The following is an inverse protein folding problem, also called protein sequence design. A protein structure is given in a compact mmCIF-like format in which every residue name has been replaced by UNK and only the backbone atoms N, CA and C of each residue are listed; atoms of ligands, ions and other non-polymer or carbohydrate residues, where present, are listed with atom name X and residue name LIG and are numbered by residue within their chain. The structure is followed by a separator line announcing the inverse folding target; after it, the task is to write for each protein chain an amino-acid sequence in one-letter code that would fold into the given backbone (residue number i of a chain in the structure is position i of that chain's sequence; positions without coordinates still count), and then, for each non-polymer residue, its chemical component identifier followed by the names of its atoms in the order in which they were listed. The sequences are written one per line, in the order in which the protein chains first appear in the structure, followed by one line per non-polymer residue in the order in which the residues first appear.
data_IF_876520378064
#
_entry.id   IF_876520378064
#
_cell.length_a   1.000
_cell.length_b   1.000
_cell.length_c   1.000
_cell.angle_alpha   90.00
_cell.angle_beta   90.00
_cell.angle_gamma   90.00
#
_symmetry.space_group_name_H-M   'P 1'
#
loop_
_entity.id
_entity.type
_entity.pdbx_description
1 polymer ?
#
# COMPACT_ATOMS: atom_id res chain seq x y z
N UNK A 1 -7.94 2.83 -12.01
CA UNK A 1 -8.83 2.17 -11.00
C UNK A 1 -8.90 2.81 -10.04
N UNK A 2 -10.38 2.96 -9.94
CA UNK A 2 -10.88 3.96 -8.65
C UNK A 2 -10.93 2.43 -7.57
N UNK A 3 -11.09 3.41 -6.42
CA UNK A 3 -11.01 2.24 -5.56
C UNK A 3 -12.06 1.48 -4.90
N UNK A 4 -13.50 1.93 -5.92
CA UNK A 4 -14.91 1.63 -5.70
C UNK A 4 -15.20 0.48 -6.35
N UNK A 5 -14.14 0.03 -8.04
CA UNK A 5 -13.74 -1.10 -8.65
C UNK A 5 -13.52 -2.13 -8.00
N UNK A 6 -12.24 -1.46 -7.68
CA UNK A 6 -11.42 -2.85 -6.68
C UNK A 6 -12.64 -3.29 -5.57
N UNK A 7 -13.08 -2.50 -4.56
CA UNK A 7 -14.10 -3.33 -3.86
C UNK A 7 -15.32 -3.97 -4.17
N UNK A 8 -15.74 -3.52 -5.26
CA UNK A 8 -16.43 -4.80 -6.23
C UNK A 8 -15.88 -5.89 -6.85
N UNK A 9 -14.97 -5.84 -7.36
CA UNK A 9 -14.05 -6.56 -7.86
C UNK A 9 -13.72 -7.80 -6.81
N UNK A 10 -13.50 -7.15 -5.18
CA UNK A 10 -13.20 -8.50 -4.13
C UNK A 10 -14.38 -9.02 -4.23
N UNK A 11 -15.20 -8.75 -3.77
CA UNK A 11 -16.90 -8.77 -3.24
C UNK A 11 -17.32 -9.96 -4.81
N UNK A 12 -17.39 -9.92 -5.77
CA UNK A 12 -17.64 -10.59 -6.76
C UNK A 12 -17.01 -11.88 -6.71
N UNK A 13 -15.72 -11.76 -6.27
CA UNK A 13 -14.70 -13.18 -6.42
C UNK A 13 -14.93 -13.58 -5.45
N UNK A 14 -15.36 -13.04 -3.89
CA UNK A 14 -15.55 -13.80 -3.09
C UNK A 14 -16.76 -14.59 -3.05
N UNK A 15 -17.67 -13.86 -3.28
CA UNK A 15 -18.65 -14.21 -3.82
C UNK A 15 -18.76 -15.89 -4.98
N UNK A 16 -17.81 -15.45 -5.81
CA UNK A 16 -17.83 -17.01 -6.93
C UNK A 16 -17.18 -17.87 -6.48
N UNK A 17 -16.15 -17.55 -5.28
CA UNK A 17 -15.41 -18.67 -4.47
C UNK A 17 -15.80 -19.61 -3.89
N UNK A 18 -17.09 -18.82 -2.99
CA UNK A 18 -18.37 -19.09 -2.31
C UNK A 18 -19.32 -20.31 -2.81
N UNK A 19 -19.45 -19.57 -3.75
CA UNK A 19 -20.79 -20.16 -4.82
C UNK A 19 -20.40 -21.64 -5.18
N UNK A 20 -18.65 -21.91 -5.68
CA UNK A 20 -18.28 -22.51 -6.46
C UNK A 20 -18.24 -23.69 -4.86
N UNK A 21 -17.53 -23.20 -3.77
CA UNK A 21 -17.06 -24.12 -2.53
C UNK A 21 -18.73 -24.93 -2.25
N UNK A 22 -19.93 -24.09 -2.06
CA UNK A 22 -21.01 -24.52 -2.47
C UNK A 22 -21.24 -26.02 -2.77
N UNK A 23 -20.82 -26.06 -3.88
CA UNK A 23 -20.91 -27.19 -4.94
C UNK A 23 -19.98 -28.21 -5.08
N UNK A 24 -19.34 -28.24 -3.19
CA UNK A 24 -18.42 -29.16 -3.57
C UNK A 24 -18.27 -30.47 -4.08
N UNK A 25 -19.53 -31.21 -3.79
CA UNK A 25 -19.98 -32.73 -4.76
C UNK A 25 -19.07 -32.76 -6.04
N UNK A 26 -19.17 -31.17 -6.82
CA UNK A 26 -18.84 -31.73 -8.40
C UNK A 26 -17.04 -30.90 -8.16
N UNK A 27 -16.71 -30.71 -7.24
CA UNK A 27 -15.05 -30.44 -7.89
C UNK A 27 -14.32 -31.75 -6.76
N UNK A 28 -12.96 -31.88 -7.41
CA UNK A 28 -11.85 -32.28 -7.16
C UNK A 28 -10.84 -31.55 -6.29
N UNK A 29 -10.20 -32.79 -5.40
CA UNK A 29 -9.27 -32.24 -4.20
C UNK A 29 -8.67 -31.41 -4.51
N UNK A 30 -8.13 -31.34 -5.37
CA UNK A 30 -7.00 -30.24 -5.37
C UNK A 30 -7.95 -28.82 -6.68
N UNK A 31 -8.89 -28.91 -6.54
CA UNK A 31 -9.76 -27.14 -6.60
C UNK A 31 -10.43 -26.92 -5.04
N UNK A 32 -10.95 -27.95 -4.73
CA UNK A 32 -11.13 -27.81 -3.18
C UNK A 32 -10.41 -26.92 -2.32
N UNK A 33 -8.92 -27.18 -2.42
CA UNK A 33 -8.02 -26.91 -1.70
C UNK A 33 -7.36 -25.60 -2.28
N UNK A 34 -7.32 -25.39 -3.81
CA UNK A 34 -7.29 -24.74 -4.26
C UNK A 34 -8.21 -23.08 -3.64
N UNK A 35 -9.19 -23.00 -4.19
CA UNK A 35 -10.20 -22.54 -3.68
C UNK A 35 -10.52 -21.91 -2.18
N UNK A 36 -10.13 -23.17 -1.40
CA UNK A 36 -10.17 -22.63 0.10
C UNK A 36 -8.97 -21.78 0.47
N UNK A 37 -7.57 -22.03 -0.06
CA UNK A 37 -7.04 -21.09 0.21
C UNK A 37 -7.32 -19.89 -0.69
N UNK A 38 -7.52 -19.69 -1.76
CA UNK A 38 -8.35 -18.29 -2.20
C UNK A 38 -9.31 -17.63 -1.24
N UNK A 39 -10.29 -18.28 -0.90
CA UNK A 39 -11.15 -17.62 -0.04
C UNK A 39 -10.37 -17.46 1.15
N UNK A 40 -9.42 -18.12 1.49
CA UNK A 40 -8.96 -17.92 2.91
C UNK A 40 -8.04 -16.34 2.80
N UNK A 41 -7.26 -16.07 1.91
CA UNK A 41 -6.72 -14.92 1.14
C UNK A 41 -7.66 -13.58 1.02
N UNK A 42 -8.59 -13.61 0.34
CA UNK A 42 -9.54 -12.75 -0.01
C UNK A 42 -10.61 -12.41 0.95
N UNK A 43 -10.97 -13.34 2.22
CA UNK A 43 -11.96 -13.20 2.81
C UNK A 43 -11.48 -11.45 4.15
N UNK A 44 -10.06 -11.53 4.64
CA UNK A 44 -9.93 -10.45 5.13
C UNK A 44 -9.56 -8.78 4.25
N UNK A 45 -9.45 -9.05 3.16
CA UNK A 45 -9.75 -8.12 2.00
C UNK A 45 -11.87 -7.48 1.95
N UNK A 46 -12.23 -8.70 1.90
CA UNK A 46 -13.67 -8.74 1.38
C UNK A 46 -14.40 -7.90 2.91
N UNK A 47 -13.69 -8.01 3.93
CA UNK A 47 -14.18 -7.87 5.42
C UNK A 47 -13.80 -6.41 5.49
N UNK A 48 -12.37 -5.73 4.89
CA UNK A 48 -12.37 -5.00 5.32
C UNK A 48 -13.16 -3.69 4.14
N UNK A 49 -13.56 -4.27 2.96
CA UNK A 49 -14.41 -3.76 2.27
C UNK A 49 -15.70 -3.45 2.52
N UNK A 50 -16.47 -4.52 3.44
CA UNK A 50 -17.32 -4.29 4.22
C UNK A 50 -17.30 -3.11 4.97
N UNK A 51 -16.36 -3.43 6.12
CA UNK A 51 -16.68 -1.66 6.88
C UNK A 51 -16.24 -0.58 6.12
N UNK A 52 -15.34 -0.38 5.24
CA UNK A 52 -15.27 0.97 4.39
C UNK A 52 -16.64 1.14 3.98
N UNK A 53 -17.85 0.15 3.10
CA UNK A 53 -19.30 0.58 2.49
C UNK A 53 -19.92 0.80 3.56
N UNK A 54 -20.14 0.07 4.97
CA UNK A 54 -20.77 0.44 6.04
C UNK A 54 -20.77 1.86 6.74
N UNK A 55 -19.32 1.98 6.42
CA UNK A 55 -18.77 3.25 6.70
C UNK A 55 -19.41 4.71 6.28
N UNK A 56 -18.83 4.27 4.93
CA UNK A 56 -19.86 5.57 3.75
C UNK A 56 -21.15 5.33 3.70
N UNK A 57 -22.06 4.24 4.01
CA UNK A 57 -23.04 4.36 4.06
C UNK A 57 -23.77 5.09 5.22
N UNK A 58 -23.42 4.94 6.82
CA UNK A 58 -23.28 5.77 7.56
C UNK A 58 -23.15 7.48 8.14
N UNK A 59 -22.06 7.24 7.43
CA UNK A 59 -21.93 8.90 6.97
C UNK A 59 -22.92 9.68 5.86
N UNK A 60 -23.44 8.81 5.06
CA UNK A 60 -24.47 9.20 3.94
C UNK A 60 -25.66 9.71 4.84
N UNK A 61 -26.06 8.79 5.58
CA UNK A 61 -27.39 8.65 6.34
C UNK A 61 -27.25 9.22 7.53
N UNK A 62 -26.30 9.95 7.95
CA UNK A 62 -26.00 10.48 9.02
C UNK A 62 -25.94 12.45 8.17
N UNK A 63 -25.62 12.90 7.11
CA UNK A 63 -25.71 13.33 6.35
C UNK A 63 -27.08 14.10 6.24
N UNK A 64 -27.88 12.94 5.29
CA UNK A 64 -29.17 12.82 4.94
C UNK A 64 -30.14 13.33 6.72
N UNK A 65 -29.91 12.73 7.47
CA UNK A 65 -30.68 13.88 8.97
C UNK A 65 -29.95 14.73 9.09
N UNK A 66 -28.97 15.15 8.76
CA UNK A 66 -28.63 16.51 9.20
C UNK A 66 -29.22 17.43 8.27
N UNK A 67 -29.83 17.26 7.34
CA UNK A 67 -30.38 17.88 6.33
C UNK A 67 -32.05 18.06 5.75
N UNK A 68 -32.33 16.76 6.32
CA UNK A 68 -34.01 16.40 6.64
C UNK A 68 -34.45 16.57 7.53
N UNK A 69 -34.16 16.67 8.64
CA UNK A 69 -34.96 16.53 9.72
C UNK A 69 -35.09 18.30 10.44
N UNK A 70 -35.59 18.44 11.32
CA UNK A 70 -36.38 19.80 12.20
C UNK A 70 -36.04 19.85 13.75
N UNK A 71 -35.66 18.82 14.43
CA UNK A 71 -35.48 18.54 15.14
C UNK A 71 -34.04 19.57 15.64
N UNK A 72 -34.01 20.25 16.46
CA UNK A 72 -32.61 21.26 16.47
C UNK A 72 -31.11 19.81 17.58
N UNK A 73 -31.95 19.37 18.47
CA UNK A 73 -31.44 18.11 18.83
C UNK A 73 -30.69 16.84 17.86
N UNK A 74 -31.72 16.80 17.09
CA UNK A 74 -31.15 15.62 16.34
C UNK A 74 -30.49 15.94 15.26
N UNK A 75 -30.32 17.12 14.62
CA UNK A 75 -29.45 17.95 13.87
C UNK A 75 -27.62 17.58 14.40
N UNK A 76 -27.85 18.29 15.79
CA UNK A 76 -26.18 18.35 15.91
C UNK A 76 -26.25 17.30 16.40
N UNK A 77 -26.92 16.66 17.09
CA UNK A 77 -26.49 15.04 17.12
C UNK A 77 -25.68 13.85 15.57
N UNK A 78 -26.44 14.27 14.23
CA UNK A 78 -26.24 14.02 13.45
C UNK A 78 -25.33 14.64 12.51
N UNK A 79 -24.92 15.84 12.97
CA UNK A 79 -23.73 16.73 12.97
C UNK A 79 -22.34 16.07 13.48
N UNK A 80 -22.65 15.44 14.72
CA UNK A 80 -21.38 15.43 15.30
C UNK A 80 -21.36 13.90 14.84
N UNK A 81 -22.78 12.78 14.61
CA UNK A 81 -21.72 11.69 13.93
C UNK A 81 -20.39 11.89 12.73
N UNK A 82 -21.40 12.35 11.76
CA UNK A 82 -21.13 13.39 10.67
C UNK A 82 -19.70 13.13 10.45
N UNK A 83 -18.95 13.80 11.66
CA UNK A 83 -17.72 14.58 11.89
C UNK A 83 -16.76 13.57 12.35
N UNK A 84 -17.58 12.56 13.05
CA UNK A 84 -16.84 11.16 13.80
C UNK A 84 -16.33 10.35 12.17
N UNK A 85 -17.63 10.05 11.71
CA UNK A 85 -17.19 9.10 10.35
C UNK A 85 -16.60 9.62 9.03
N UNK A 86 -16.68 10.86 9.34
CA UNK A 86 -15.60 11.32 8.33
C UNK A 86 -14.60 11.24 8.61
N UNK A 87 -13.82 11.38 9.87
CA UNK A 87 -12.72 11.30 10.76
C UNK A 87 -12.26 10.17 10.36
N UNK A 88 -12.90 9.06 10.50
CA UNK A 88 -12.03 7.67 10.34
C UNK A 88 -12.41 6.98 9.00
N UNK A 89 -13.24 7.66 8.34
CA UNK A 89 -13.18 6.35 7.11
C UNK A 89 -12.24 6.80 6.11
N UNK A 90 -11.39 7.67 5.91
CA UNK A 90 -9.98 7.70 5.66
C UNK A 90 -8.92 6.63 6.06
N UNK A 91 -8.73 6.58 7.33
CA UNK A 91 -8.37 5.70 8.24
C UNK A 91 -8.23 3.88 7.55
N UNK A 92 -9.47 3.87 7.44
CA UNK A 92 -10.06 1.99 7.32
C UNK A 92 -10.31 2.40 5.60
N UNK A 93 -10.35 3.28 4.48
CA UNK A 93 -9.83 3.39 3.40
C UNK A 93 -8.38 2.99 3.03
N UNK A 94 -7.60 4.00 4.29
CA UNK A 94 -5.78 3.45 3.49
C UNK A 94 -6.01 1.78 4.19
N UNK A 95 -6.09 1.06 4.89
CA UNK A 95 -6.23 -0.04 5.80
C UNK A 95 -6.94 -0.62 4.30
N UNK A 96 -7.75 -0.77 3.90
CA UNK A 96 -8.25 -1.43 2.55
C UNK A 96 -7.27 -0.88 1.35
N UNK A 97 -6.68 -0.13 0.96
CA UNK A 97 -5.43 0.18 0.31
C UNK A 97 -4.29 -0.79 0.46
N UNK A 98 -3.80 -0.99 1.85
CA UNK A 98 -2.68 -1.68 2.02
C UNK A 98 -2.84 -3.35 1.85
N UNK A 99 -3.79 -3.69 2.03
CA UNK A 99 -4.53 -5.05 2.23
C UNK A 99 -4.55 -5.46 0.40
N UNK A 100 -5.17 -4.21 -0.17
CA UNK A 100 -5.43 -4.57 -1.91
C UNK A 100 -4.30 -4.20 -2.56
N UNK A 101 -2.67 -4.07 -2.19
CA UNK A 101 -1.84 -4.29 -2.72
C UNK A 101 -1.21 -6.05 -2.81
N UNK A 102 -0.58 -5.90 -4.15
CA UNK A 102 -0.50 -7.54 -4.32
C UNK A 102 0.42 -7.94 -2.92
N UNK A 103 0.14 -9.15 -2.31
CA UNK A 103 1.15 -9.43 -1.31
C UNK A 103 2.37 -10.34 -2.21
N UNK A 104 3.08 -9.23 -2.23
CA UNK A 104 4.57 -9.36 -2.67
C UNK A 104 5.53 -10.59 -1.81
N UNK A 105 5.55 -11.58 -3.06
CA UNK A 105 7.04 -12.08 -2.46
C UNK A 105 8.28 -11.54 -2.85
N UNK A 106 7.89 -10.16 -2.77
CA UNK A 106 9.63 -9.68 -3.38
C UNK A 106 9.38 -8.00 -2.89
N UNK A 107 8.62 -7.83 -1.75
CA UNK A 107 8.52 -6.50 -0.71
C UNK A 107 9.77 -6.89 0.34
N UNK A 108 10.05 -8.28 0.63
CA UNK A 108 10.86 -8.38 1.38
C UNK A 108 12.38 -8.66 0.35
N UNK A 109 12.56 -8.53 -0.76
CA UNK A 109 13.62 -8.26 -1.47
C UNK A 109 14.72 -6.83 -1.49
N UNK A 110 15.87 -6.95 -1.25
CA UNK A 110 16.40 -5.36 -1.24
C UNK A 110 16.80 -5.65 -2.71
N UNK A 111 16.32 -4.26 -2.27
CA UNK A 111 16.46 -3.18 -4.00
C UNK A 111 17.67 -2.68 -4.65
N UNK A 112 18.68 -2.87 -5.31
CA UNK A 112 19.47 -2.19 -5.36
C UNK A 112 19.62 -1.05 -6.35
N UNK A 113 20.29 -0.32 -5.74
CA UNK A 113 20.23 1.35 -7.28
C UNK A 113 21.86 1.43 -7.16
N UNK A 114 21.63 1.16 -8.58
CA UNK A 114 23.01 1.17 -9.12
C UNK A 114 22.56 2.89 -10.01
N UNK A 115 23.85 3.49 -9.82
CA UNK A 115 23.96 5.32 -10.00
C UNK A 115 25.05 5.31 -10.76
N UNK A 116 24.67 4.64 -12.18
CA UNK A 116 25.52 5.34 -13.26
C UNK A 116 25.48 6.63 -13.68
N UNK A 117 26.94 7.46 -13.70
CA UNK A 117 27.17 9.09 -14.25
C UNK A 117 27.22 8.49 -15.83
N UNK A 118 26.37 9.71 -16.62
CA UNK A 118 26.21 9.33 -17.66
C UNK A 118 27.22 10.22 -18.33
N UNK A 119 27.13 10.88 -19.72
CA UNK A 119 27.88 11.68 -20.56
C UNK A 119 27.98 13.24 -19.89
N UNK A 120 28.76 13.63 -19.25
CA UNK A 120 28.65 15.26 -18.23
C UNK A 120 29.81 15.13 -17.40
N UNK A 121 30.99 14.52 -17.07
CA UNK A 121 31.82 14.72 -16.21
C UNK A 121 31.47 15.23 -15.08
N UNK A 122 32.04 16.44 -14.48
CA UNK A 122 32.02 16.91 -13.24
C UNK A 122 30.73 16.71 -12.92
N UNK A 123 29.38 17.65 -13.39
CA UNK A 123 28.29 17.72 -13.60
C UNK A 123 27.44 16.48 -13.32
N UNK A 124 27.35 15.27 -14.12
CA UNK A 124 27.11 14.05 -14.02
C UNK A 124 27.31 13.16 -12.33
N UNK A 125 29.22 14.06 -11.66
CA UNK A 125 29.38 13.18 -10.72
C UNK A 125 28.63 14.08 -9.45
N UNK A 126 28.19 15.83 -9.64
CA UNK A 126 27.43 16.35 -8.37
C UNK A 126 26.09 16.04 -8.61
N UNK A 127 25.60 15.30 -9.44
CA UNK A 127 24.15 15.12 -10.03
C UNK A 127 23.57 13.53 -9.34
N UNK A 128 25.21 12.75 -9.52
CA UNK A 128 24.73 11.22 -8.56
C UNK A 128 24.97 11.60 -6.85
N UNK A 129 25.86 12.38 -6.76
CA UNK A 129 25.84 12.88 -4.94
C UNK A 129 24.69 13.59 -5.26
N UNK A 130 24.32 14.20 -5.73
CA UNK A 130 22.70 14.71 -5.07
C UNK A 130 21.56 14.02 -5.03
N UNK A 131 21.41 12.61 -6.05
CA UNK A 131 20.44 11.65 -5.78
C UNK A 131 20.84 10.51 -4.51
N UNK A 132 22.21 10.60 -4.18
CA UNK A 132 22.87 9.89 -3.34
C UNK A 132 22.46 10.17 -1.64
N UNK A 133 22.39 11.67 -1.54
CA UNK A 133 21.72 12.37 -0.23
C UNK A 133 20.09 12.38 -0.54
N UNK A 134 19.60 12.57 -1.78
CA UNK A 134 18.28 12.26 -1.64
C UNK A 134 17.98 11.35 -1.58
N UNK A 135 18.17 9.87 -1.76
CA UNK A 135 17.97 8.51 -1.45
C UNK A 135 18.18 8.15 -0.08
N UNK A 136 19.08 8.88 0.79
CA UNK A 136 19.75 8.43 2.22
C UNK A 136 18.71 9.29 2.92
N UNK A 137 18.13 10.60 2.76
CA UNK A 137 17.31 11.30 3.47
C UNK A 137 15.80 10.50 3.22
N UNK A 138 15.29 10.17 2.45
CA UNK A 138 14.22 9.93 1.92
C UNK A 138 14.05 7.93 3.11
N UNK A 139 15.34 7.69 3.17
CA UNK A 139 15.61 6.19 4.04
C UNK A 139 15.37 6.47 5.06
N UNK A 140 16.05 7.85 6.05
CA UNK A 140 15.79 7.88 6.89
C UNK A 140 14.27 8.52 7.41
N UNK A 141 13.62 9.14 6.73
CA UNK A 141 12.30 9.29 7.22
C UNK A 141 11.09 8.33 7.11
N UNK A 142 12.12 6.80 6.17
CA UNK A 142 11.07 5.69 6.26
C UNK A 142 11.71 4.80 7.60
N UNK A 143 12.04 5.05 8.64
CA UNK A 143 12.30 4.21 9.74
C UNK A 143 13.44 3.12 9.63
N UNK A 144 14.13 3.12 8.52
CA UNK A 144 14.31 2.15 8.07
C UNK A 144 16.30 1.90 8.63
N UNK A 145 16.43 1.01 9.67
CA UNK A 145 17.50 0.80 10.25
C UNK A 145 18.68 1.16 9.50
N UNK A 146 19.65 1.88 9.24
CA UNK A 146 20.66 1.55 8.48
C UNK A 146 21.27 0.82 8.51
N UNK A 147 22.28 -0.45 7.57
CA UNK A 147 22.94 -1.60 7.58
C UNK A 147 23.69 -0.93 6.38
N UNK A 148 24.29 0.04 5.93
CA UNK A 148 25.18 0.37 4.72
C UNK A 148 26.13 -0.74 4.36
N UNK A 149 26.04 -1.78 3.39
CA UNK A 149 27.19 -2.03 2.86
C UNK A 149 27.54 -1.50 1.94
N UNK A 150 28.26 -0.04 2.09
CA UNK A 150 29.44 0.29 0.60
C UNK A 150 30.59 -0.44 1.16
N UNK A 151 30.62 -0.97 -0.25
CA UNK A 151 31.70 -1.95 -0.55
C UNK A 151 32.75 -0.57 -1.44
N UNK A 152 33.94 -0.65 -0.72
CA UNK A 152 35.33 0.33 -0.23
C UNK A 152 34.72 1.80 -0.32
N UNK A 153 35.31 2.18 0.96
CA UNK A 153 35.81 3.35 1.74
C UNK A 153 36.55 3.71 0.48
N UNK A 154 37.43 3.14 0.13
CA UNK A 154 38.59 3.99 -0.99
C UNK A 154 37.96 4.73 -2.22
N UNK A 155 37.05 4.79 -2.47
CA UNK A 155 36.71 5.60 -3.83
C UNK A 155 36.36 7.09 -3.52
N UNK A 156 35.69 7.36 -2.48
CA UNK A 156 35.64 8.87 -2.16
C UNK A 156 36.49 9.87 -2.61
N UNK A 157 38.03 9.46 -2.59
CA UNK A 157 39.16 10.39 -2.78
C UNK A 157 39.03 10.24 -4.60
N UNK A 158 38.54 8.93 -4.98
CA UNK A 158 38.78 8.60 -6.27
C UNK A 158 37.23 9.52 -6.68
N UNK A 159 35.99 9.54 -6.53
CA UNK A 159 35.05 10.17 -7.35
C UNK A 159 35.65 11.50 -7.89
N UNK A 160 36.21 12.06 -6.98
CA UNK A 160 36.59 13.29 -7.56
C UNK A 160 37.88 13.68 -8.78
N UNK A 161 38.18 12.20 -9.80
CA UNK A 161 39.24 11.84 -10.27
C UNK A 161 38.70 12.04 -11.56
N UNK A 162 37.85 10.46 -11.26
CA UNK A 162 37.19 10.23 -12.48
C UNK A 162 36.00 9.52 -12.75
N UNK A 163 35.30 10.01 -13.85
CA UNK A 163 33.85 9.50 -13.69
C UNK A 163 33.48 8.33 -13.91
N UNK A 164 33.78 7.50 -13.13
CA UNK A 164 33.58 5.63 -13.07
C UNK A 164 32.35 5.41 -12.06
N UNK A 165 31.71 4.21 -12.93
CA UNK A 165 30.34 3.93 -12.47
C UNK A 165 30.34 3.52 -10.96
N UNK A 166 29.14 3.60 -10.48
CA UNK A 166 28.55 3.65 -8.96
C UNK A 166 27.87 2.48 -8.88
N UNK A 167 27.49 1.33 -7.94
CA UNK A 167 26.57 0.81 -7.47
C UNK A 167 26.69 0.88 -6.24
N UNK A 168 25.14 1.19 -5.91
CA UNK A 168 25.09 1.76 -4.47
C UNK A 168 23.93 0.35 -4.16
N UNK A 169 24.34 -0.52 -3.27
CA UNK A 169 23.72 -1.82 -2.79
C UNK A 169 23.17 -1.07 -1.22
N UNK A 170 21.42 -1.48 -1.31
CA UNK A 170 20.97 -0.51 -0.08
C UNK A 170 19.75 -1.60 0.17
N UNK A 171 20.23 -2.27 1.40
CA UNK A 171 19.50 -3.51 1.90
C UNK A 171 18.31 -2.91 3.15
N UNK A 172 17.08 -3.20 3.10
CA UNK A 172 16.33 -2.77 3.77
C UNK A 172 16.22 -3.87 4.94
N UNK A 173 16.43 -3.40 6.31
CA UNK A 173 16.13 -4.13 7.22
C UNK A 173 15.30 -5.40 7.50
N UNK A 174 15.15 -6.76 7.63
CA UNK A 174 14.15 -7.92 7.26
C UNK A 174 13.26 -7.41 9.04
#
# INVERSE_FOLDING_TARGET
MSLETNMDRVLERRQDIEGRLANAAALSSNQLMQLSRELAEIKPVAQQVEIVRQLQQSLQDAKDIAVSETDDELIELARAETEELASRLPDEEHKLKLLLLPKDTDDARNAIIEVRAGTGGEEAALFASDLFGCISALQLNMGGGLKSWISRKQELEAIKRQPQIFQVRMSLPS
#
